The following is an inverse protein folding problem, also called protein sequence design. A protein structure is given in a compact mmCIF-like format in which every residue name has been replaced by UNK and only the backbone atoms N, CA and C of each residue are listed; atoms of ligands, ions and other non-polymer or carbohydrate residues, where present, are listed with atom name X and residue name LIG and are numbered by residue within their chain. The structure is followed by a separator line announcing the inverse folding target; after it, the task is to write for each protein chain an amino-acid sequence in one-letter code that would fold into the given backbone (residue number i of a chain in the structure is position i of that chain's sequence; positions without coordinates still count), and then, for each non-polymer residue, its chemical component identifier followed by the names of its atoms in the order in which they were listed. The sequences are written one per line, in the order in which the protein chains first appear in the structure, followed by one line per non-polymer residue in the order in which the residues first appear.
data_IF_706946909793
#
_entry.id   IF_706946909793
#
_cell.length_a   1.000
_cell.length_b   1.000
_cell.length_c   1.000
_cell.angle_alpha   90.00
_cell.angle_beta   90.00
_cell.angle_gamma   90.00
#
_symmetry.space_group_name_H-M   'P 1'
#
loop_
_entity.id
_entity.type
_entity.pdbx_description
1 polymer ?
#
# COMPACT_ATOMS: atom_id res chain seq x y z
N UNK A 1 11.60 -6.87 -20.83
CA UNK A 1 11.42 -7.47 -19.86
C UNK A 1 10.73 -6.08 -18.34
N UNK A 2 11.29 -5.17 -18.84
CA UNK A 2 11.27 -3.67 -17.79
C UNK A 2 9.40 -3.45 -17.11
N UNK A 3 8.86 -3.92 -18.12
CA UNK A 3 7.10 -3.60 -18.30
C UNK A 3 6.49 -4.50 -17.26
N UNK A 4 7.19 -6.23 -17.30
CA UNK A 4 6.36 -6.94 -16.52
C UNK A 4 6.25 -6.85 -15.20
N UNK A 5 6.98 -6.28 -14.00
CA UNK A 5 6.90 -5.78 -12.70
C UNK A 5 6.06 -4.60 -12.55
N UNK A 6 5.84 -3.97 -13.24
CA UNK A 6 5.11 -2.93 -13.39
C UNK A 6 3.54 -2.81 -13.33
N UNK A 7 3.41 -4.12 -14.48
CA UNK A 7 1.99 -4.81 -14.16
C UNK A 7 1.99 -5.33 -12.98
N UNK A 8 2.85 -6.44 -12.74
CA UNK A 8 2.49 -7.19 -11.36
C UNK A 8 2.40 -6.40 -10.46
N UNK A 9 2.92 -5.07 -9.95
CA UNK A 9 2.22 -4.42 -9.47
C UNK A 9 1.16 -3.20 -9.25
N UNK A 10 0.86 -3.39 -10.11
CA UNK A 10 -0.89 -2.65 -10.45
C UNK A 10 -1.58 -3.78 -10.03
N UNK A 11 -1.10 -5.29 -10.55
CA UNK A 11 -2.05 -6.02 -10.05
C UNK A 11 -2.91 -6.08 -9.00
N UNK A 12 -1.73 -6.06 -8.27
CA UNK A 12 -1.87 -6.37 -6.52
C UNK A 12 -2.25 -5.18 -6.32
N UNK A 13 -2.50 -3.61 -6.69
CA UNK A 13 -3.11 -2.38 -6.12
C UNK A 13 -4.87 -2.84 -6.28
N UNK A 14 -4.83 -4.12 -7.59
CA UNK A 14 -6.86 -3.82 -7.94
C UNK A 14 -7.26 -5.37 -7.50
N UNK A 15 -6.26 -6.28 -6.11
CA UNK A 15 -6.70 -7.21 -5.53
C UNK A 15 -7.84 -6.74 -4.67
N UNK A 16 -7.48 -5.34 -3.90
CA UNK A 16 -9.08 -4.93 -2.85
C UNK A 16 -10.25 -5.04 -3.70
N UNK A 17 -10.42 -4.20 -4.82
CA UNK A 17 -11.37 -4.25 -6.27
C UNK A 17 -11.99 -5.45 -6.46
N UNK A 18 -11.49 -6.54 -6.60
CA UNK A 18 -11.56 -7.74 -7.34
C UNK A 18 -12.37 -8.64 -6.02
N UNK A 19 -11.91 -8.30 -4.80
CA UNK A 19 -12.31 -8.66 -3.35
C UNK A 19 -14.07 -8.05 -3.51
N UNK A 20 -14.19 -6.74 -3.53
CA UNK A 20 -15.58 -6.12 -3.40
C UNK A 20 -16.12 -6.67 -4.32
N UNK A 21 -15.70 -6.89 -5.59
CA UNK A 21 -16.91 -7.75 -6.99
C UNK A 21 -17.19 -8.90 -6.17
N UNK A 22 -16.19 -10.03 -5.42
CA UNK A 22 -16.74 -11.23 -5.17
C UNK A 22 -17.95 -10.76 -3.90
N UNK A 23 -17.92 -9.69 -3.06
CA UNK A 23 -18.81 -9.44 -1.77
C UNK A 23 -19.89 -8.85 -2.14
N UNK A 24 -19.73 -8.19 -3.26
CA UNK A 24 -20.81 -7.51 -3.92
C UNK A 24 -22.62 -7.71 -3.38
N UNK A 25 -22.97 -8.86 -3.93
CA UNK A 25 -24.28 -9.15 -3.39
C UNK A 25 -24.59 -9.74 -1.93
N UNK A 26 -23.86 -9.54 -1.39
CA UNK A 26 -23.47 -9.83 -0.07
C UNK A 26 -23.44 -9.00 1.23
N UNK A 27 -22.99 -7.81 0.72
CA UNK A 27 -22.99 -6.27 1.32
C UNK A 27 -24.22 -6.28 1.35
N UNK A 28 -24.36 -5.10 2.86
CA UNK A 28 -25.76 -4.65 3.05
C UNK A 28 -25.80 -3.28 2.46
N UNK A 29 -27.00 -3.01 2.44
CA UNK A 29 -27.52 -2.04 1.32
C UNK A 29 -27.51 -0.36 2.24
N UNK A 30 -26.57 -0.24 3.39
CA UNK A 30 -25.58 0.61 4.11
C UNK A 30 -24.82 0.14 4.66
N UNK A 31 -23.33 1.05 4.18
CA UNK A 31 -22.24 0.91 4.80
C UNK A 31 -21.52 1.75 5.96
N UNK A 32 -21.26 1.46 6.84
CA UNK A 32 -20.58 2.45 7.98
C UNK A 32 -19.65 2.67 7.13
N UNK A 33 -19.29 4.82 7.10
CA UNK A 33 -18.46 5.57 6.48
C UNK A 33 -17.94 6.34 7.58
N UNK A 34 -18.17 6.48 8.66
CA UNK A 34 -17.66 6.96 10.12
C UNK A 34 -17.89 5.81 10.72
N UNK A 35 -16.50 6.17 11.89
CA UNK A 35 -16.20 5.57 13.33
C UNK A 35 -16.41 5.92 14.08
N UNK A 36 -16.67 6.46 15.14
CA UNK A 36 -16.34 6.83 16.74
C UNK A 36 -14.88 6.54 17.46
N UNK A 37 -14.90 7.22 17.98
CA UNK A 37 -13.20 7.05 18.79
C UNK A 37 -13.33 5.56 19.49
N UNK A 38 -14.82 5.34 19.70
CA UNK A 38 -15.13 4.12 20.45
C UNK A 38 -14.98 2.59 19.13
N UNK A 39 -14.52 3.22 18.02
CA UNK A 39 -15.41 1.91 16.91
C UNK A 39 -16.24 1.79 16.50
N UNK A 40 -17.63 2.49 16.92
CA UNK A 40 -18.87 2.21 16.81
C UNK A 40 -19.42 3.01 15.61
N UNK A 41 -19.86 2.35 14.66
CA UNK A 41 -20.52 3.41 13.60
C UNK A 41 -21.49 4.30 13.62
N UNK A 42 -21.10 5.39 13.60
CA UNK A 42 -22.75 6.01 13.54
C UNK A 42 -22.86 7.12 12.44
N UNK A 43 -22.24 7.15 11.20
CA UNK A 43 -22.55 7.52 9.95
C UNK A 43 -22.86 6.25 8.92
N UNK A 44 -23.61 6.28 7.95
CA UNK A 44 -23.68 4.91 7.21
C UNK A 44 -24.02 5.93 6.06
N UNK A 45 -23.35 5.08 4.75
CA UNK A 45 -24.29 5.33 3.67
C UNK A 45 -24.52 4.68 2.87
N UNK A 46 -25.35 4.94 1.44
CA UNK A 46 -25.47 3.66 0.28
C UNK A 46 -24.62 2.90 -0.37
N UNK A 47 -25.06 1.95 -0.50
CA UNK A 47 -23.57 1.47 -1.02
C UNK A 47 -23.18 1.81 -2.47
N UNK A 48 -23.81 2.90 -3.34
CA UNK A 48 -23.60 3.53 -4.31
C UNK A 48 -22.73 4.28 -3.71
N UNK A 49 -22.81 4.77 -3.01
CA UNK A 49 -22.17 6.38 -2.35
C UNK A 49 -20.66 5.76 -2.05
N UNK A 50 -20.67 4.70 -0.78
CA UNK A 50 -19.42 4.07 -0.72
C UNK A 50 -18.46 3.86 -2.07
N UNK A 51 -19.53 3.03 -2.50
CA UNK A 51 -18.53 2.73 -3.99
C UNK A 51 -17.90 3.60 -4.40
N UNK A 52 -18.27 4.86 -4.79
CA UNK A 52 -18.14 6.18 -4.86
C UNK A 52 -16.92 7.09 -4.28
N UNK A 53 -16.86 6.65 -3.06
CA UNK A 53 -15.45 7.17 -2.10
C UNK A 53 -15.12 6.11 -2.63
N UNK A 54 -14.96 4.71 -2.70
CA UNK A 54 -13.82 4.12 -2.53
C UNK A 54 -13.16 3.93 -3.39
N UNK A 55 -13.72 4.36 -4.91
CA UNK A 55 -13.25 4.32 -6.20
C UNK A 55 -12.53 6.01 -6.03
N UNK A 56 -12.94 6.83 -5.52
CA UNK A 56 -12.45 8.13 -4.99
C UNK A 56 -10.64 8.30 -4.38
N UNK A 57 -11.18 7.17 -3.33
CA UNK A 57 -9.47 7.04 -2.27
C UNK A 57 -8.53 5.79 -3.17
N UNK A 58 -9.30 5.05 -4.14
CA UNK A 58 -8.24 4.20 -4.86
C UNK A 58 -7.52 5.20 -5.97
N UNK A 59 -7.89 6.37 -6.79
CA UNK A 59 -7.18 6.76 -7.45
C UNK A 59 -6.79 8.32 -6.92
N UNK A 60 -7.29 8.59 -5.83
CA UNK A 60 -6.01 9.25 -4.71
C UNK A 60 -5.25 8.71 -4.28
N UNK A 61 -4.90 7.52 -3.73
CA UNK A 61 -4.06 6.50 -3.55
C UNK A 61 -3.05 6.04 -4.58
N UNK A 62 -3.35 5.71 -5.70
CA UNK A 62 -2.93 5.68 -7.04
C UNK A 62 -1.96 6.65 -7.88
N UNK A 63 -2.49 7.96 -7.62
CA UNK A 63 -1.87 9.09 -7.97
C UNK A 63 -0.73 9.55 -6.65
N UNK A 64 -1.02 9.35 -5.70
CA UNK A 64 0.21 9.01 -4.39
C UNK A 64 1.47 8.39 -4.95
N UNK A 65 0.98 6.72 -4.86
CA UNK A 65 2.11 6.24 -5.26
C UNK A 65 2.86 6.13 -6.31
N UNK A 66 2.10 7.03 -7.35
CA UNK A 66 2.86 7.20 -8.71
C UNK A 66 3.90 8.19 -8.14
N UNK A 67 3.35 9.27 -7.58
CA UNK A 67 4.36 10.67 -6.96
C UNK A 67 5.23 10.04 -6.34
N UNK A 68 5.26 9.18 -5.13
CA UNK A 68 6.01 8.36 -3.74
C UNK A 68 7.48 7.61 -4.84
N UNK A 69 6.64 7.00 -5.83
CA UNK A 69 7.94 6.21 -6.85
C UNK A 69 8.46 6.99 -7.76
N UNK A 70 7.81 7.94 -8.19
CA UNK A 70 8.48 9.14 -8.97
C UNK A 70 10.10 9.64 -8.29
N UNK A 71 9.39 10.40 -6.81
CA UNK A 71 10.30 11.35 -6.32
C UNK A 71 11.08 10.23 -5.17
N UNK A 72 10.99 8.65 -5.22
CA UNK A 72 12.27 8.37 -5.43
C UNK A 72 13.23 7.91 -6.12
N UNK A 73 12.74 7.11 -7.35
CA UNK A 73 13.65 6.93 -8.05
C UNK A 73 14.30 8.16 -9.03
N UNK A 74 14.12 9.35 -8.68
CA UNK A 74 14.43 10.49 -8.83
C UNK A 74 15.68 10.78 -8.60
N UNK A 75 15.38 10.48 -6.85
CA UNK A 75 16.63 10.87 -5.90
C UNK A 75 17.79 9.75 -5.64
N UNK A 76 17.47 8.14 -6.44
CA UNK A 76 18.16 6.99 -5.89
C UNK A 76 18.54 6.43 -7.47
N UNK A 77 20.03 6.30 -7.88
CA UNK A 77 20.09 5.75 -8.90
C UNK A 77 20.07 4.25 -8.57
N UNK A 78 18.61 3.78 -8.11
CA UNK A 78 18.63 1.82 -8.02
C UNK A 78 19.02 1.35 -8.90
N UNK A 79 19.57 -0.10 -8.20
CA UNK A 79 19.62 -0.90 -9.55
C UNK A 79 18.14 -1.82 -9.81
N UNK A 80 18.10 -2.30 -11.04
CA UNK A 80 16.64 -3.15 -11.35
C UNK A 80 16.07 -4.02 -10.05
N UNK A 81 17.14 -4.94 -9.59
CA UNK A 81 16.26 -5.76 -8.27
C UNK A 81 15.65 -4.63 -7.23
N UNK A 82 16.48 -3.84 -6.92
CA UNK A 82 15.91 -2.76 -5.69
C UNK A 82 14.51 -1.86 -6.67
N UNK A 83 14.51 -1.44 -7.64
CA UNK A 83 13.40 -0.96 -8.14
C UNK A 83 12.14 -1.92 -7.67
N UNK A 84 12.31 -3.24 -8.17
CA UNK A 84 11.21 -4.09 -8.31
C UNK A 84 10.44 -4.07 -6.91
N UNK A 85 11.59 -4.51 -5.91
CA UNK A 85 11.24 -4.10 -4.37
C UNK A 85 10.48 -3.17 -3.91
N UNK A 86 10.59 -1.91 -5.04
CA UNK A 86 10.18 -0.85 -4.20
C UNK A 86 8.76 -0.78 -5.09
N UNK A 87 8.92 -1.09 -6.02
CA UNK A 87 7.33 -1.05 -6.66
C UNK A 87 6.11 -1.88 -5.98
N UNK A 88 6.93 -3.05 -5.77
CA UNK A 88 5.97 -4.24 -5.12
C UNK A 88 5.45 -3.96 -3.52
N UNK A 89 6.74 -3.24 -2.65
CA UNK A 89 6.23 -2.78 -1.53
C UNK A 89 5.21 -1.23 -1.30
N UNK A 90 5.47 -0.76 -2.43
CA UNK A 90 4.53 0.68 -2.95
C UNK A 90 3.32 -0.24 -2.99
N UNK A 91 3.16 -1.19 -3.97
CA UNK A 91 1.92 -2.10 -4.72
C UNK A 91 1.54 -2.03 -3.37
N UNK A 92 1.91 -2.81 -2.49
CA UNK A 92 1.31 -3.61 -1.17
C UNK A 92 0.60 -2.79 -0.06
N UNK A 93 1.49 -2.01 0.45
CA UNK A 93 0.84 -0.58 0.86
C UNK A 93 -0.48 0.05 0.83
N UNK A 94 -0.76 0.57 -1.12
CA UNK A 94 -1.83 1.04 -1.13
C UNK A 94 -2.86 -0.30 -1.45
N UNK A 95 -2.28 -1.66 -1.73
CA UNK A 95 -3.40 -2.50 -1.78
C UNK A 95 -4.02 -3.34 -0.26
N UNK A 96 -3.46 -2.99 0.57
CA UNK A 96 -3.52 -2.75 2.59
C UNK A 96 -4.61 -1.83 2.83
N UNK A 97 -3.90 -0.79 2.57
CA UNK A 97 -4.82 0.36 2.98
C UNK A 97 -6.54 0.16 2.49
N UNK A 98 -6.73 -0.26 1.43
CA UNK A 98 -7.94 -0.14 0.63
C UNK A 98 -8.12 -1.55 1.58
N UNK A 99 -7.69 -2.49 1.39
CA UNK A 99 -8.40 -3.87 1.90
C UNK A 99 -8.84 -3.72 3.04
N UNK A 100 -7.90 -3.14 4.78
CA UNK A 100 -8.37 -2.66 5.38
C UNK A 100 -9.87 -1.50 5.37
N UNK A 101 -9.59 -1.02 4.92
CA UNK A 101 -10.74 0.21 4.56
C UNK A 101 -11.83 -0.03 4.36
N UNK A 102 -12.06 -1.55 3.43
CA UNK A 102 -13.19 -2.41 2.84
C UNK A 102 -13.56 -3.59 3.93
N UNK A 103 -12.92 -3.81 4.53
CA UNK A 103 -12.92 -4.95 5.40
C UNK A 103 -13.54 -4.36 6.82
N UNK A 104 -13.18 -3.42 7.34
CA UNK A 104 -13.58 -2.38 8.33
C UNK A 104 -15.22 -1.92 7.82
N UNK A 105 -15.35 -1.36 6.87
CA UNK A 105 -17.07 -1.37 6.41
C UNK A 105 -17.95 -2.48 5.99
N UNK A 106 -17.45 -2.89 5.47
CA UNK A 106 -18.34 -4.36 5.05
C UNK A 106 -18.40 -5.30 6.07
N UNK A 107 -17.26 -5.19 7.17
CA UNK A 107 -17.80 -6.58 8.29
C UNK A 107 -17.69 -5.55 9.52
N UNK A 108 -18.22 -4.77 9.48
CA UNK A 108 -18.35 -4.08 10.61
C UNK A 108 -17.07 -4.17 11.77
N UNK A 109 -16.02 -4.56 11.60
CA UNK A 109 -14.91 -4.87 12.57
C UNK A 109 -14.06 -3.98 13.14
N UNK A 110 -13.87 -3.07 14.16
CA UNK A 110 -13.10 -2.27 15.11
C UNK A 110 -11.28 -2.61 14.21
N UNK A 111 -11.25 -2.97 12.95
CA UNK A 111 -9.68 -2.98 12.31
C UNK A 111 -8.79 -2.24 12.60
N UNK A 112 -9.10 -0.54 12.43
CA UNK A 112 -8.42 0.56 11.88
C UNK A 112 -7.98 0.59 13.52
N UNK A 113 -8.22 0.15 14.54
CA UNK A 113 -6.93 0.74 15.59
C UNK A 113 -6.04 -0.73 15.87
N UNK A 114 -6.46 -1.89 15.59
CA UNK A 114 -5.59 -3.13 15.64
C UNK A 114 -4.24 -3.20 14.81
N UNK A 115 -4.88 -2.82 13.70
CA UNK A 115 -3.96 -3.50 12.25
C UNK A 115 -3.50 -2.31 11.27
N UNK A 116 -3.80 -1.16 11.71
CA UNK A 116 -3.19 0.43 11.07
C UNK A 116 -1.87 0.21 11.44
N UNK A 117 -1.46 0.33 12.53
CA UNK A 117 -0.26 0.20 13.58
C UNK A 117 0.85 -0.63 13.03
N UNK A 118 0.16 -1.94 12.54
CA UNK A 118 1.05 -3.09 12.40
C UNK A 118 1.09 -2.81 10.66
N UNK A 119 0.39 -2.72 10.33
CA UNK A 119 0.69 -2.13 8.85
C UNK A 119 1.79 -1.03 8.62
N UNK A 120 1.51 -0.06 9.33
CA UNK A 120 2.51 0.88 9.41
C UNK A 120 3.11 0.42 9.68
N UNK A 121 4.22 -0.13 10.30
CA UNK A 121 5.58 -0.53 11.21
C UNK A 121 6.04 -2.12 10.39
N UNK A 122 5.10 -2.54 9.48
CA UNK A 122 5.72 -3.30 8.24
C UNK A 122 6.03 -2.90 7.11
N UNK A 123 4.97 -1.98 6.58
CA UNK A 123 5.73 -0.35 5.85
C UNK A 123 6.94 0.12 6.64
N UNK A 124 7.03 0.80 7.42
CA UNK A 124 8.54 1.22 7.54
C UNK A 124 9.72 0.84 8.51
N UNK A 125 9.29 -0.88 8.38
CA UNK A 125 10.44 -1.99 8.33
C UNK A 125 11.28 -2.50 7.63
N UNK A 126 10.03 -2.89 6.29
CA UNK A 126 10.45 -3.17 5.11
C UNK A 126 11.07 -1.94 4.57
N UNK A 127 11.12 -0.73 4.34
CA UNK A 127 11.54 0.46 4.15
C UNK A 127 12.62 0.54 4.79
N UNK A 128 12.69 0.88 6.41
CA UNK A 128 13.99 0.48 6.81
C UNK A 128 15.33 -0.79 6.23
N UNK A 129 14.29 -1.88 6.32
CA UNK A 129 15.56 -3.30 5.85
C UNK A 129 16.32 -2.76 4.31
N UNK A 130 15.25 -2.42 3.60
CA UNK A 130 15.67 -1.52 2.06
C UNK A 130 16.64 -0.12 2.43
N UNK A 131 16.68 0.75 3.16
CA UNK A 131 17.65 1.39 3.75
C UNK A 131 18.70 1.13 3.86
N UNK A 132 18.87 0.01 4.80
CA UNK A 132 19.85 -0.31 5.74
C UNK A 132 20.49 -1.43 4.51
N UNK A 133 19.93 -2.06 3.80
CA UNK A 133 20.31 -2.48 2.27
C UNK A 133 21.48 -1.59 1.12
N UNK A 134 20.96 -0.65 1.49
CA UNK A 134 21.42 0.56 0.68
C UNK A 134 22.39 0.71 1.35
N UNK A 135 23.13 0.98 2.53
CA UNK A 135 24.21 1.14 3.50
C UNK A 135 25.13 -0.07 3.33
N UNK A 136 25.14 -1.07 3.52
CA UNK A 136 26.00 -1.88 3.66
C UNK A 136 26.55 -2.19 2.31
N UNK A 137 25.99 -2.29 0.70
CA UNK A 137 26.64 -2.12 -0.74
C UNK A 137 27.46 -1.20 -0.76
N UNK A 138 27.21 0.40 -0.23
CA UNK A 138 28.15 1.31 0.22
C UNK A 138 29.54 1.14 0.51
N UNK A 139 29.40 0.33 1.97
CA UNK A 139 30.18 0.55 2.67
C UNK A 139 31.29 -0.52 1.63
N UNK A 140 31.11 -1.74 1.33
CA UNK A 140 31.77 -2.55 0.88
C UNK A 140 32.92 -2.01 -0.44
N UNK A 141 32.21 -1.27 -1.34
CA UNK A 141 32.52 -0.71 -2.49
C UNK A 141 34.05 0.13 -2.07
N UNK A 142 34.01 0.66 -0.17
CA UNK A 142 34.75 2.29 0.15
C UNK A 142 36.04 0.88 0.23
N UNK A 143 35.94 -0.11 1.09
CA UNK A 143 36.88 -1.26 1.62
C UNK A 143 37.71 -1.59 0.51
N UNK A 144 37.06 -1.99 -0.88
CA UNK A 144 37.51 -2.36 -1.98
C UNK A 144 38.92 -1.94 -2.41
N UNK A 145 38.32 -0.37 -2.46
CA UNK A 145 39.45 0.61 -3.06
C UNK A 145 40.33 0.92 -1.75
N UNK A 146 40.57 0.61 -1.15
CA UNK A 146 41.72 0.93 -0.09
C UNK A 146 42.46 -0.46 0.13
N UNK A 147 41.86 -1.74 -0.49
CA UNK A 147 42.77 -2.79 -0.37
C UNK A 147 43.80 -3.10 -1.45
N UNK A 148 43.48 -1.78 -2.72
CA UNK A 148 43.89 -2.03 -3.79
C UNK A 148 45.21 -0.91 -3.98
N UNK A 149 45.49 -0.20 -2.91
CA UNK A 149 46.42 0.91 -2.98
C UNK A 149 47.59 0.38 -1.91
#
# INVERSE_FOLDING_TARGET
MKNSYQWLGNLITYIPMLYVVLIWDRMPARLPVHFTETGQADQFSTRDSWLCTLLIMFVLLIIFRSSVLSLLLKRTDLPEPRRIILQLLTASFVASVLLIYILQTTLSAPIYTDYLPILLSFFWGGYLVFLGSQANDSSEKGNDSSAKR
#
